data_IF_804881519617
#
_entry.id   IF_804881519617
#
_cell.length_a   1.000
_cell.length_b   1.000
_cell.length_c   1.000
_cell.angle_alpha   90.00
_cell.angle_beta   90.00
_cell.angle_gamma   90.00
#
_symmetry.space_group_name_H-M   'P 1'
#
loop_
_entity.id
_entity.type
_entity.pdbx_description
1 polymer ?
#
# COMPACT_ATOMS: atom_id res chain seq x y z
N UNK A 1 -2.62 15.43 -21.34
CA UNK A 1 -3.37 14.07 -20.32
C UNK A 1 -3.71 14.80 -19.02
N UNK A 2 -2.76 15.93 -18.26
CA UNK A 2 -3.25 16.82 -17.13
C UNK A 2 -4.58 17.12 -16.83
N UNK A 3 -5.50 17.49 -17.93
CA UNK A 3 -6.79 17.87 -17.85
C UNK A 3 -7.88 16.93 -17.87
N UNK A 4 -7.65 15.59 -18.11
CA UNK A 4 -8.40 14.58 -18.23
C UNK A 4 -8.26 13.87 -16.66
N UNK A 5 -7.30 13.87 -16.23
CA UNK A 5 -7.02 13.56 -14.84
C UNK A 5 -7.58 14.43 -14.14
N UNK A 6 -7.19 15.62 -14.04
CA UNK A 6 -8.11 16.46 -13.30
C UNK A 6 -9.72 15.97 -13.26
N UNK A 7 -10.10 16.39 -14.63
CA UNK A 7 -12.04 16.19 -14.90
C UNK A 7 -12.19 14.63 -14.35
N UNK A 8 -11.30 13.70 -14.40
CA UNK A 8 -11.85 12.37 -13.39
C UNK A 8 -11.68 12.49 -12.27
N UNK A 9 -10.51 13.29 -11.10
CA UNK A 9 -11.27 13.74 -9.73
C UNK A 9 -11.98 15.04 -9.72
N UNK A 10 -12.43 15.86 -10.41
CA UNK A 10 -13.54 16.42 -10.12
C UNK A 10 -15.10 16.01 -10.16
N UNK A 11 -14.78 14.81 -11.18
CA UNK A 11 -16.09 13.79 -11.32
C UNK A 11 -16.87 13.05 -9.54
N UNK A 12 -15.16 12.74 -9.43
CA UNK A 12 -15.25 11.86 -7.96
C UNK A 12 -16.14 12.75 -6.89
N UNK A 13 -15.96 13.99 -7.06
CA UNK A 13 -15.69 15.40 -6.14
C UNK A 13 -17.67 15.51 -6.05
N UNK A 14 -18.20 15.28 -6.97
CA UNK A 14 -19.64 15.61 -6.86
C UNK A 14 -20.74 14.73 -6.55
N UNK A 15 -20.13 13.54 -6.13
CA UNK A 15 -21.17 12.95 -5.48
C UNK A 15 -22.00 13.20 -4.10
N UNK A 16 -22.45 13.79 -4.11
CA UNK A 16 -22.86 14.02 -2.60
C UNK A 16 -23.73 12.97 -2.53
N UNK A 17 -23.55 11.80 -1.92
CA UNK A 17 -24.97 11.33 -1.44
C UNK A 17 -24.57 10.38 -0.22
N UNK A 18 -25.85 10.00 0.22
CA UNK A 18 -26.27 9.96 1.78
C UNK A 18 -24.67 9.15 2.18
N UNK A 19 -23.64 9.19 3.09
CA UNK A 19 -22.84 7.77 3.20
C UNK A 19 -23.05 7.05 4.38
N UNK A 20 -23.56 6.10 3.91
CA UNK A 20 -23.60 4.40 4.26
C UNK A 20 -21.83 4.11 4.34
N UNK A 21 -20.98 4.61 5.51
CA UNK A 21 -19.88 4.49 5.95
C UNK A 21 -20.39 3.18 6.98
N UNK A 22 -19.43 2.34 7.21
CA UNK A 22 -19.11 1.63 8.53
C UNK A 22 -19.57 2.64 9.40
N UNK A 23 -20.21 1.55 10.39
CA UNK A 23 -20.73 2.40 11.95
C UNK A 23 -19.12 3.17 12.53
N UNK A 24 -19.50 3.99 13.23
CA UNK A 24 -18.68 4.72 13.48
C UNK A 24 -18.07 3.47 15.22
N UNK A 25 -17.12 3.67 15.22
CA UNK A 25 -16.43 2.91 16.14
C UNK A 25 -16.66 1.35 16.30
N UNK A 26 -16.23 0.60 14.67
CA UNK A 26 -16.52 -0.54 14.38
C UNK A 26 -15.02 -0.51 13.85
N UNK A 27 -14.64 -2.25 14.03
CA UNK A 27 -13.33 -2.59 13.77
C UNK A 27 -13.80 -3.63 12.48
N UNK A 28 -12.55 -3.78 11.90
CA UNK A 28 -13.06 -4.33 10.64
C UNK A 28 -11.81 -5.38 10.64
N UNK A 29 -12.18 -6.89 10.03
CA UNK A 29 -10.55 -7.53 9.45
C UNK A 29 -11.12 -7.64 7.76
N UNK A 30 -9.60 -7.63 6.84
CA UNK A 30 -9.61 -7.42 5.58
C UNK A 30 -8.66 -8.28 5.17
N UNK A 31 -8.53 -9.39 5.02
CA UNK A 31 -7.82 -10.53 4.45
C UNK A 31 -7.13 -9.53 3.25
N UNK A 32 -6.10 -9.52 2.19
CA UNK A 32 -5.95 -8.57 1.52
C UNK A 32 -4.83 -9.87 0.44
N UNK A 33 -5.10 -9.40 -1.10
CA UNK A 33 -4.49 -10.09 -1.72
C UNK A 33 -4.12 -8.78 -3.08
N UNK A 34 -2.88 -8.98 -3.43
CA UNK A 34 -2.44 -7.63 -4.57
C UNK A 34 -1.26 -8.43 -5.21
N UNK A 35 -0.88 -7.10 -6.06
CA UNK A 35 0.16 -7.12 -6.98
C UNK A 35 1.21 -5.68 -6.62
N UNK A 36 2.07 -6.03 -7.12
CA UNK A 36 3.20 -4.92 -6.33
C UNK A 36 4.26 -5.14 -8.13
N UNK A 37 4.23 -3.84 -8.01
CA UNK A 37 5.79 -3.33 -8.98
C UNK A 37 6.99 -2.16 -8.26
N UNK A 38 8.26 -2.91 -7.89
CA UNK A 38 8.75 -2.26 -7.19
C UNK A 38 10.04 -2.10 -7.76
N UNK A 39 10.99 -1.37 -7.48
CA UNK A 39 12.31 -0.96 -7.58
C UNK A 39 13.33 -0.70 -6.93
N UNK A 40 14.21 -1.10 -6.48
CA UNK A 40 15.56 -1.00 -5.72
C UNK A 40 16.61 0.04 -6.35
N UNK A 41 17.23 1.49 -5.64
CA UNK A 41 17.89 2.29 -6.93
C UNK A 41 17.80 2.16 -7.96
N UNK A 42 18.57 2.29 -8.71
CA UNK A 42 18.63 2.41 -10.45
C UNK A 42 18.45 0.93 -11.10
N UNK A 43 17.61 -0.36 -10.43
CA UNK A 43 17.07 -1.29 -10.84
C UNK A 43 15.52 -1.04 -11.53
N UNK A 44 15.41 -2.00 -12.38
CA UNK A 44 14.34 -2.12 -12.93
C UNK A 44 13.29 -2.44 -12.10
N UNK A 45 11.86 -1.76 -12.74
CA UNK A 45 10.96 -2.13 -11.88
C UNK A 45 10.56 -3.96 -12.24
N UNK A 46 9.84 -4.16 -10.77
CA UNK A 46 9.87 -5.64 -11.53
C UNK A 46 8.32 -5.65 -10.63
N UNK A 47 7.43 -6.84 -11.36
CA UNK A 47 6.24 -7.66 -10.53
C UNK A 47 6.36 -8.42 -9.82
N UNK A 48 5.99 -7.88 -8.38
CA UNK A 48 5.60 -9.43 -7.54
C UNK A 48 4.33 -9.34 -6.83
N UNK A 49 3.88 -9.99 -5.92
CA UNK A 49 2.82 -10.24 -5.38
C UNK A 49 2.69 -9.71 -3.76
N UNK A 50 1.46 -9.54 -3.11
CA UNK A 50 1.50 -9.43 -2.08
C UNK A 50 0.34 -10.25 -1.25
N UNK A 51 -0.17 -10.56 -0.22
CA UNK A 51 -1.14 -11.28 1.18
C UNK A 51 -1.01 -10.92 1.79
N UNK A 52 -1.81 -10.33 3.10
CA UNK A 52 -1.89 -10.10 4.22
C UNK A 52 -3.26 -10.34 5.03
N UNK A 53 -3.45 -9.41 5.88
CA UNK A 53 -4.94 -8.97 6.33
C UNK A 53 -4.90 -7.42 6.83
N UNK A 54 -5.22 -6.38 6.89
CA UNK A 54 -5.38 -4.97 7.39
C UNK A 54 -6.51 -5.22 8.87
N UNK A 55 -6.57 -4.80 9.82
CA UNK A 55 -7.48 -4.22 10.72
C UNK A 55 -7.89 -2.69 10.29
N UNK A 56 -9.08 -2.53 10.40
CA UNK A 56 -9.39 -1.15 10.30
C UNK A 56 -10.41 -0.77 11.56
N UNK A 57 -9.73 0.62 11.83
CA UNK A 57 -10.69 1.29 12.73
C UNK A 57 -11.42 2.35 12.73
N UNK A 58 -12.95 2.20 12.65
CA UNK A 58 -13.56 3.65 12.24
C UNK A 58 -13.62 4.51 13.34
N UNK A 59 -12.90 5.85 13.38
CA UNK A 59 -12.82 6.71 14.40
C UNK A 59 -14.35 7.65 14.33
N UNK A 60 -14.50 8.19 12.78
CA UNK A 60 -15.87 8.78 12.93
C UNK A 60 -16.02 9.05 11.75
N UNK A 61 -17.16 9.12 11.55
CA UNK A 61 -17.66 9.11 9.52
C UNK A 61 -16.54 9.59 8.60
N UNK A 62 -15.38 10.29 8.98
CA UNK A 62 -14.09 10.97 7.86
C UNK A 62 -13.30 9.73 7.54
N UNK A 63 -12.70 9.47 9.32
CA UNK A 63 -11.40 9.12 9.76
C UNK A 63 -11.02 7.65 10.16
N UNK A 64 -10.82 6.83 9.51
CA UNK A 64 -10.32 5.46 10.04
C UNK A 64 -9.07 5.39 10.34
N UNK A 65 -8.28 4.71 11.31
CA UNK A 65 -6.96 4.47 11.39
C UNK A 65 -6.92 2.79 10.58
N UNK A 66 -6.00 2.27 10.26
CA UNK A 66 -5.92 1.02 9.83
C UNK A 66 -4.35 0.62 9.53
N UNK A 67 -4.34 -0.45 10.49
CA UNK A 67 -2.81 -1.36 10.40
C UNK A 67 -2.99 -2.93 9.92
N UNK A 68 -1.83 -3.15 9.03
CA UNK A 68 -1.85 -4.24 8.44
C UNK A 68 -0.47 -5.18 8.38
N UNK A 69 -0.79 -6.25 8.74
CA UNK A 69 0.37 -7.62 8.06
C UNK A 69 0.22 -7.59 6.63
N UNK A 70 1.25 -7.79 6.06
CA UNK A 70 1.59 -7.99 4.75
C UNK A 70 3.05 -9.02 4.26
N UNK A 71 2.60 -9.75 3.66
CA UNK A 71 4.04 -10.52 3.05
C UNK A 71 3.97 -10.00 1.39
N UNK A 72 5.12 -9.47 0.58
CA UNK A 72 5.02 -9.17 -0.45
C UNK A 72 6.76 -9.53 -1.02
N UNK A 73 6.86 -9.97 -1.61
CA UNK A 73 7.71 -10.07 -2.71
C UNK A 73 7.86 -8.58 -3.68
N UNK A 74 9.20 -7.71 -3.26
CA UNK A 74 9.70 -7.09 -3.79
C UNK A 74 11.14 -6.72 -3.92
N UNK A 75 11.38 -5.77 -5.24
CA UNK A 75 13.07 -6.11 -5.91
C UNK A 75 13.14 -5.35 -6.71
N UNK A 76 14.17 -5.51 -7.67
CA UNK A 76 14.27 -4.86 -8.39
C UNK A 76 15.28 -5.88 -9.73
N UNK A 77 14.95 -5.60 -11.04
CA UNK A 77 15.38 -6.57 -12.07
C UNK A 77 16.80 -5.90 -12.81
N UNK A 78 17.55 -6.22 -12.94
CA UNK A 78 18.93 -5.84 -14.22
C UNK A 78 19.07 -6.96 -15.30
N UNK A 79 19.84 -6.43 -16.24
CA UNK A 79 20.04 -7.39 -17.72
C UNK A 79 19.70 -8.86 -17.23
N UNK A 80 20.73 -9.25 -16.39
CA UNK A 80 21.40 -10.42 -16.33
C UNK A 80 20.82 -11.45 -15.00
N UNK A 81 20.13 -10.26 -14.19
CA UNK A 81 19.87 -10.66 -12.64
C UNK A 81 18.60 -10.36 -12.73
N UNK A 82 18.03 -11.13 -11.44
CA UNK A 82 16.49 -10.83 -10.90
C UNK A 82 16.60 -11.06 -9.76
N UNK A 83 16.28 -9.78 -8.43
CA UNK A 83 16.60 -10.04 -6.85
C UNK A 83 15.09 -9.92 -6.78
N UNK A 84 14.79 -10.93 -5.83
CA UNK A 84 13.39 -11.43 -5.44
C UNK A 84 12.99 -11.49 -3.97
N UNK A 85 13.36 -10.56 -3.06
CA UNK A 85 13.80 -10.76 -1.53
C UNK A 85 12.13 -11.02 -1.24
N UNK A 86 11.48 -11.31 -0.30
CA UNK A 86 10.81 -11.26 0.95
C UNK A 86 10.76 -10.67 1.83
N UNK A 87 9.47 -9.44 2.01
CA UNK A 87 9.38 -8.92 2.84
C UNK A 87 7.75 -8.59 3.63
N UNK A 88 7.99 -8.80 5.37
CA UNK A 88 7.30 -8.32 5.56
C UNK A 88 6.84 -7.28 6.28
N UNK A 89 5.63 -6.67 5.82
CA UNK A 89 5.32 -5.00 6.03
C UNK A 89 4.31 -4.62 7.15
N UNK A 90 4.38 -3.78 7.57
CA UNK A 90 3.12 -3.33 8.45
C UNK A 90 3.02 -2.17 8.65
N UNK A 91 2.08 -1.87 7.23
CA UNK A 91 1.36 -0.41 7.00
C UNK A 91 0.87 0.00 7.93
N UNK A 92 0.93 1.00 8.69
CA UNK A 92 -0.14 1.94 9.94
C UNK A 92 -0.56 3.49 8.75
N UNK A 93 -1.84 3.30 8.58
CA UNK A 93 -2.57 4.45 7.40
C UNK A 93 -3.53 4.75 8.32
N UNK A 94 -3.81 6.41 8.32
CA UNK A 94 -4.76 7.09 8.33
C UNK A 94 -5.62 6.88 7.19
N UNK A 95 -6.79 6.51 7.09
CA UNK A 95 -7.64 6.42 6.30
C UNK A 95 -8.76 7.92 6.11
N UNK A 96 -8.58 9.10 5.20
CA UNK A 96 -9.92 9.97 4.75
C UNK A 96 -10.97 9.62 4.11
N UNK A 97 -11.63 9.71 4.10
CA UNK A 97 -13.11 9.28 3.53
C UNK A 97 -13.26 10.80 2.90
N UNK A 98 -13.36 10.95 1.53
CA UNK A 98 -13.78 12.38 0.64
C UNK A 98 -14.61 12.44 0.17
N UNK A 99 -14.81 11.28 -0.48
CA UNK A 99 -16.36 10.73 -0.88
C UNK A 99 -17.04 9.67 -0.04
N UNK A 100 -18.16 8.58 -0.72
CA UNK A 100 -18.74 8.11 -0.19
C UNK A 100 -18.12 6.73 -0.48
N UNK A 101 -17.56 6.12 0.12
CA UNK A 101 -16.87 4.92 0.23
C UNK A 101 -15.32 5.19 -0.87
N UNK A 102 -15.17 6.58 -0.62
CA UNK A 102 -13.29 7.00 -1.54
C UNK A 102 -12.87 7.18 -0.15
N UNK A 103 -11.95 6.75 0.06
CA UNK A 103 -10.96 7.11 1.58
C UNK A 103 -9.39 7.73 0.58
N UNK A 104 -8.72 8.42 0.41
CA UNK A 104 -7.22 8.95 0.44
C UNK A 104 -6.38 8.06 1.90
N UNK A 105 -5.12 7.57 1.59
CA UNK A 105 -4.92 6.66 2.62
C UNK A 105 -3.29 7.73 2.83
N UNK A 106 -2.58 7.56 4.11
CA UNK A 106 -1.03 8.22 4.29
C UNK A 106 -0.85 7.56 5.03
N UNK A 107 0.80 7.04 5.53
CA UNK A 107 0.74 6.64 6.62
C UNK A 107 2.64 6.21 6.60
N UNK A 108 2.80 5.49 7.33
CA UNK A 108 4.17 4.84 8.04
C UNK A 108 4.30 3.42 7.58
N UNK A 109 5.37 2.96 6.89
CA UNK A 109 5.47 1.66 6.77
C UNK A 109 6.56 1.06 7.07
N UNK A 110 7.18 0.14 8.63
CA UNK A 110 8.21 -0.29 8.47
C UNK A 110 7.87 -1.77 7.92
N UNK A 111 9.23 -2.32 7.66
CA UNK A 111 9.46 -3.15 6.83
C UNK A 111 10.35 -4.44 7.05
N UNK A 112 10.54 -5.74 7.05
CA UNK A 112 11.70 -6.58 7.47
C UNK A 112 11.61 -7.44 6.25
N UNK A 113 12.98 -7.68 6.19
CA UNK A 113 13.48 -8.54 4.36
C UNK A 113 13.29 -9.85 5.54
N UNK A 114 12.99 -10.83 5.21
CA UNK A 114 12.93 -12.22 5.59
C UNK A 114 13.09 -13.17 4.88
N UNK A 115 13.20 -13.30 3.63
CA UNK A 115 14.22 -13.79 2.36
C UNK A 115 14.96 -12.48 1.95
N UNK A 116 16.20 -12.67 1.32
CA UNK A 116 17.12 -12.26 1.04
C UNK A 116 17.82 -12.45 -0.44
N UNK A 117 17.10 -13.70 -1.01
CA UNK A 117 17.29 -14.16 -1.81
C UNK A 117 18.86 -14.27 -2.64
N UNK A 118 19.59 -14.63 -1.24
CA UNK A 118 21.35 -14.46 -1.76
C UNK A 118 21.99 -13.32 -1.71
N UNK A 119 21.30 -11.81 -1.42
CA UNK A 119 22.10 -10.62 -1.06
C UNK A 119 22.54 -10.88 0.03
N UNK A 120 24.01 -10.97 0.42
CA UNK A 120 24.59 -10.44 1.30
C UNK A 120 25.17 -9.73 2.36
N UNK A 121 24.56 -8.09 1.73
CA UNK A 121 24.79 -6.89 1.84
C UNK A 121 23.86 -6.73 1.66
N UNK A 122 23.13 -6.34 2.24
CA UNK A 122 21.18 -5.64 2.38
C UNK A 122 21.06 -5.49 3.86
N UNK A 123 20.46 -4.66 3.95
CA UNK A 123 19.39 -3.67 5.17
C UNK A 123 18.28 -4.94 5.40
N UNK A 124 18.19 -5.40 6.70
CA UNK A 124 17.05 -6.39 6.85
C UNK A 124 15.70 -4.91 7.10
N UNK A 125 16.01 -4.08 7.55
CA UNK A 125 14.70 -3.23 8.08
C UNK A 125 14.45 -2.11 6.78
N UNK A 126 13.52 -2.15 6.32
CA UNK A 126 13.18 -0.86 5.30
C UNK A 126 11.78 -0.20 6.05
N UNK A 127 11.92 1.15 5.91
CA UNK A 127 10.70 1.93 6.40
C UNK A 127 10.05 3.00 5.33
N UNK A 128 9.25 2.96 4.69
CA UNK A 128 8.23 3.51 3.54
C UNK A 128 7.59 4.46 4.31
N UNK A 129 6.96 5.31 3.45
CA UNK A 129 5.76 6.22 3.98
C UNK A 129 4.73 5.73 2.33
N UNK A 130 3.77 5.08 2.69
CA UNK A 130 2.53 4.77 2.02
C UNK A 130 1.63 6.07 1.67
N UNK A 131 1.52 6.29 0.54
CA UNK A 131 0.38 7.16 0.04
C UNK A 131 -0.75 6.37 -0.87
N UNK A 132 -1.88 6.80 -0.68
CA UNK A 132 -3.13 6.16 -1.88
C UNK A 132 -4.00 6.40 -1.36
N UNK A 133 -5.21 5.39 -2.18
CA UNK A 133 -6.64 5.49 -2.24
C UNK A 133 -7.17 4.03 -1.90
N UNK A 134 -8.36 4.22 -1.38
CA UNK A 134 -9.46 3.33 -1.52
C UNK A 134 -10.49 3.53 -1.69
N UNK A 135 -11.23 2.86 -2.19
CA UNK A 135 -12.83 2.24 -2.73
C UNK A 135 -13.15 1.15 -2.31
N UNK A 136 -14.32 1.30 -1.34
CA UNK A 136 -14.95 0.44 -1.01
C UNK A 136 -16.46 0.00 -1.86
N UNK A 137 -16.74 -1.18 -1.85
CA UNK A 137 -18.09 -1.89 -2.82
C UNK A 137 -18.16 -3.14 -1.78
N UNK A 138 -19.81 -2.22 -1.55
CA UNK A 138 -20.35 -3.93 -0.71
C UNK A 138 -19.20 -4.43 0.80
N UNK A 139 -18.69 -5.33 0.40
CA UNK A 139 -17.66 -6.14 1.44
C UNK A 139 -16.38 -5.94 0.73
N UNK A 140 -16.40 -5.36 -0.17
CA UNK A 140 -15.10 -5.53 -1.34
C UNK A 140 -14.12 -4.19 -1.01
N UNK A 141 -12.98 -4.05 -0.52
CA UNK A 141 -11.90 -2.42 -0.83
C UNK A 141 -10.92 -3.23 -1.83
N UNK A 142 -11.17 -2.09 -3.16
CA UNK A 142 -10.25 -1.85 -3.86
C UNK A 142 -8.94 -0.82 -3.09
N UNK A 143 -7.52 -1.01 -3.01
CA UNK A 143 -6.55 -0.07 -2.30
C UNK A 143 -4.91 0.02 -3.37
N UNK A 144 -5.49 1.32 -3.35
CA UNK A 144 -4.53 1.44 -4.55
C UNK A 144 -2.76 2.56 -3.67
N UNK A 145 -1.83 1.86 -3.50
CA UNK A 145 -0.88 2.95 -3.01
C UNK A 145 0.58 2.81 -3.28
N UNK A 146 1.21 4.08 -2.93
CA UNK A 146 2.71 4.00 -3.26
C UNK A 146 3.86 4.51 -2.03
N UNK A 147 4.82 3.48 -1.91
CA UNK A 147 5.33 3.24 -1.11
C UNK A 147 6.31 4.01 -0.94
N UNK A 148 7.09 5.06 -0.67
CA UNK A 148 8.01 5.53 -0.75
C UNK A 148 8.85 5.42 0.60
N UNK A 149 10.12 4.46 -0.56
CA UNK A 149 11.12 3.98 0.74
C UNK A 149 12.09 5.44 0.92
N UNK A 150 12.37 5.35 2.24
CA UNK A 150 12.96 6.38 3.25
C UNK A 150 14.51 5.90 4.09
N UNK A 151 14.66 4.50 3.80
CA UNK A 151 15.68 3.77 4.23
C UNK A 151 16.51 2.91 3.07
N UNK A 152 17.49 3.36 2.72
CA UNK A 152 18.64 2.23 2.17
C UNK A 152 19.16 1.68 2.38
N UNK A 153 18.28 0.69 1.26
CA UNK A 153 18.36 -1.05 1.42
C UNK A 153 19.71 -1.90 0.96
N UNK A 154 20.69 -1.43 0.25
CA UNK A 154 21.94 -1.57 -0.22
C UNK A 154 22.66 -0.97 1.07
N UNK A 155 23.76 -1.71 1.53
CA UNK A 155 24.83 -1.15 2.82
C UNK A 155 25.40 -0.17 2.00
N UNK A 156 25.75 -0.28 1.16
CA UNK A 156 27.06 0.71 0.20
C UNK A 156 26.24 1.14 -1.19
N UNK A 157 25.64 1.97 -0.92
CA UNK A 157 25.05 2.69 -2.30
C UNK A 157 23.52 3.20 -1.96
N UNK A 158 23.10 4.13 -2.86
CA UNK A 158 21.91 4.95 -2.27
C UNK A 158 20.93 4.66 -2.74
N UNK A 159 20.44 3.26 -2.85
CA UNK A 159 18.79 2.70 -2.84
C UNK A 159 17.97 2.40 -2.46
N UNK A 160 17.25 2.92 -2.92
CA UNK A 160 15.59 3.24 -1.89
C UNK A 160 14.76 2.49 -2.98
N UNK A 161 14.12 1.93 -1.87
CA UNK A 161 13.01 0.65 -2.39
C UNK A 161 11.91 1.70 -2.72
N UNK A 162 11.23 1.79 -3.67
CA UNK A 162 10.02 2.30 -4.44
C UNK A 162 8.83 1.29 -4.79
N UNK A 163 7.39 1.34 -4.47
CA UNK A 163 6.32 0.20 -4.61
C UNK A 163 5.05 1.12 -4.87
N UNK A 164 4.87 0.61 -6.18
CA UNK A 164 3.52 0.55 -6.22
C UNK A 164 2.69 -0.65 -6.01
N UNK A 165 1.85 -1.02 -5.09
CA UNK A 165 0.78 -1.56 -5.17
C UNK A 165 -0.57 -1.77 -5.29
N UNK A 166 -1.14 -2.45 -5.84
CA UNK A 166 -2.16 -2.47 -5.76
C UNK A 166 -3.34 -4.13 -5.09
N UNK A 167 -3.95 -3.57 -4.29
CA UNK A 167 -4.36 -4.69 -3.19
C UNK A 167 -5.83 -4.90 -3.38
N UNK A 168 -6.77 -6.41 -3.64
CA UNK A 168 -8.07 -6.18 -3.45
C UNK A 168 -8.12 -7.47 -1.78
N UNK A 169 -9.17 -6.83 -1.16
CA UNK A 169 -9.65 -6.83 0.07
C UNK A 169 -10.83 -7.47 0.35
N UNK A 170 -11.22 -8.20 1.31
CA UNK A 170 -12.61 -9.00 1.25
C UNK A 170 -12.95 -8.10 3.36
N UNK A 171 -13.54 -7.70 3.49
CA UNK A 171 -14.27 -6.90 4.22
C UNK A 171 -15.31 -7.39 5.90
N UNK A 172 -14.97 -7.61 6.27
CA UNK A 172 -15.61 -8.84 7.36
C UNK A 172 -16.10 -7.72 8.15
N UNK A 173 -17.34 -7.59 8.17
CA UNK A 173 -18.01 -6.23 9.11
C UNK A 173 -18.63 -7.19 10.50
#
# INVERSE_FOLDING_TARGET
MMKKLMFLAALALSTTGAFAQSRVKTTTIQPKIGLNISTVGDLDWKAGCALGFELQHQINRKTAIAGALLYSFQGGKDDDWTWNPGYINIPITLNYYVAKDFALKAGIQPGFMVNKDDARHVNTFDFAIPVGMSYEFDNFVIDGRYNIGVTKVPKHGDGYTNVVQLTLGYMFK
#
